data_IF_012811358055
#
_entry.id   IF_012811358055
#
_cell.length_a   1.000
_cell.length_b   1.000
_cell.length_c   1.000
_cell.angle_alpha   90.00
_cell.angle_beta   90.00
_cell.angle_gamma   90.00
#
_symmetry.space_group_name_H-M   'P 1'
#
loop_
_entity.id
_entity.type
_entity.pdbx_description
1 polymer ?
#
# COMPACT_ATOMS: atom_id res chain seq x y z
N UNK A 1 -30.92 3.51 9.64
CA UNK A 1 -29.92 2.33 10.09
C UNK A 1 -30.65 1.16 9.11
N UNK A 2 -29.88 0.14 8.50
CA UNK A 2 -30.62 -0.88 7.51
C UNK A 2 -29.88 -2.27 8.71
N UNK A 3 -30.89 -3.32 8.47
CA UNK A 3 -31.21 -4.12 9.34
C UNK A 3 -30.80 -5.13 8.08
N UNK A 4 -29.96 -6.39 8.14
CA UNK A 4 -29.60 -7.24 7.67
C UNK A 4 -29.92 -8.55 8.29
N UNK A 5 -30.66 -9.70 7.84
CA UNK A 5 -30.17 -10.82 8.41
C UNK A 5 -29.54 -11.84 7.54
N UNK A 6 -28.59 -12.64 8.36
CA UNK A 6 -27.56 -13.49 7.37
C UNK A 6 -27.80 -15.02 8.10
N UNK A 7 -27.51 -15.73 7.26
CA UNK A 7 -27.38 -17.23 7.76
C UNK A 7 -26.04 -18.02 8.25
N UNK A 8 -25.20 -17.67 9.10
CA UNK A 8 -23.77 -18.19 9.14
C UNK A 8 -23.47 -19.84 9.37
N UNK A 9 -22.24 -19.99 9.00
CA UNK A 9 -22.14 -21.62 9.17
C UNK A 9 -21.66 -21.50 10.62
N UNK A 10 -21.59 -22.68 11.56
CA UNK A 10 -21.80 -23.24 13.04
C UNK A 10 -20.42 -22.39 13.28
N UNK A 11 -19.18 -22.52 12.69
CA UNK A 11 -17.83 -22.75 12.73
C UNK A 11 -17.61 -20.76 12.97
N UNK A 12 -18.09 -20.21 12.08
CA UNK A 12 -18.07 -18.57 11.48
C UNK A 12 -18.87 -18.01 13.43
N UNK A 13 -19.57 -18.39 13.46
CA UNK A 13 -20.83 -18.20 14.55
C UNK A 13 -19.97 -18.38 15.62
N UNK A 14 -19.36 -19.46 16.23
CA UNK A 14 -18.22 -19.74 17.01
C UNK A 14 -17.12 -18.59 17.32
N UNK A 15 -16.48 -18.44 15.99
CA UNK A 15 -15.45 -17.59 15.66
C UNK A 15 -16.00 -16.15 16.57
N UNK A 16 -16.90 -15.87 16.05
CA UNK A 16 -17.57 -14.66 16.22
C UNK A 16 -17.94 -14.41 17.68
N UNK A 17 -18.47 -15.18 18.58
CA UNK A 17 -19.00 -15.32 20.01
C UNK A 17 -17.38 -15.29 20.47
N UNK A 18 -16.39 -15.86 20.25
CA UNK A 18 -14.69 -16.28 21.43
C UNK A 18 -14.39 -14.75 20.68
N UNK A 19 -14.15 -14.19 19.61
CA UNK A 19 -13.80 -12.71 19.39
C UNK A 19 -14.36 -11.60 20.34
N UNK A 20 -15.71 -11.59 20.13
CA UNK A 20 -16.66 -10.38 20.66
C UNK A 20 -16.43 -10.69 22.34
N UNK A 21 -15.86 -12.09 22.96
CA UNK A 21 -15.42 -12.19 24.07
C UNK A 21 -14.21 -12.28 24.75
N UNK A 22 -13.40 -11.93 23.56
CA UNK A 22 -12.19 -11.39 24.02
C UNK A 22 -11.73 -9.95 24.39
N UNK A 23 -12.70 -9.63 23.32
CA UNK A 23 -12.30 -7.85 22.77
C UNK A 23 -13.62 -6.85 23.73
N UNK A 24 -14.27 -7.81 24.96
CA UNK A 24 -15.54 -7.17 25.20
C UNK A 24 -16.29 -6.26 24.37
N UNK A 25 -16.88 -7.02 23.29
CA UNK A 25 -17.95 -6.01 22.34
C UNK A 25 -18.81 -6.95 21.62
N UNK A 26 -19.98 -6.23 21.50
CA UNK A 26 -20.74 -7.18 20.53
C UNK A 26 -20.28 -8.09 19.66
N UNK A 27 -21.28 -9.11 19.40
CA UNK A 27 -21.13 -9.87 18.17
C UNK A 27 -21.65 -9.01 16.78
N UNK A 28 -22.12 -8.31 16.83
CA UNK A 28 -22.96 -7.31 15.71
C UNK A 28 -21.36 -6.29 15.05
N UNK A 29 -20.92 -5.87 16.71
CA UNK A 29 -19.71 -5.28 15.86
C UNK A 29 -18.68 -5.54 15.80
N UNK A 30 -18.35 -6.54 16.02
CA UNK A 30 -17.70 -7.45 15.32
C UNK A 30 -18.01 -7.79 14.08
N UNK A 31 -19.08 -8.32 13.60
CA UNK A 31 -19.69 -8.79 12.03
C UNK A 31 -18.86 -7.03 11.22
N UNK A 32 -20.02 -6.24 12.04
CA UNK A 32 -19.92 -4.46 11.43
C UNK A 32 -18.46 -4.29 10.62
N UNK A 33 -17.86 -4.53 11.53
CA UNK A 33 -16.21 -4.15 11.50
C UNK A 33 -15.54 -4.66 10.53
N UNK A 34 -15.67 -6.20 10.09
CA UNK A 34 -15.17 -7.40 9.64
C UNK A 34 -15.92 -7.20 8.17
N UNK A 35 -16.90 -6.74 8.28
CA UNK A 35 -17.79 -6.47 6.32
C UNK A 35 -16.96 -4.99 6.08
N UNK A 36 -17.06 -4.22 7.09
CA UNK A 36 -16.44 -2.64 6.36
C UNK A 36 -14.58 -3.18 5.98
N UNK A 37 -14.13 -3.81 6.92
CA UNK A 37 -12.74 -3.74 6.60
C UNK A 37 -12.83 -4.49 5.00
N UNK A 38 -13.62 -6.00 5.48
CA UNK A 38 -13.55 -6.66 3.86
C UNK A 38 -14.00 -5.44 2.97
N UNK A 39 -15.03 -4.83 2.59
CA UNK A 39 -15.42 -4.16 1.56
C UNK A 39 -14.00 -2.88 1.39
N UNK A 40 -13.16 -2.59 1.63
CA UNK A 40 -12.15 -1.44 1.87
C UNK A 40 -11.29 -2.18 1.23
N UNK A 41 -10.87 -3.39 1.34
CA UNK A 41 -10.06 -4.39 1.16
C UNK A 41 -10.61 -4.45 -0.41
N UNK A 42 -11.59 -5.00 -0.67
CA UNK A 42 -12.06 -4.82 -2.01
C UNK A 42 -12.22 -3.71 -2.72
N UNK A 43 -12.06 -2.80 -2.29
CA UNK A 43 -12.40 -1.54 -3.08
C UNK A 43 -10.83 -1.15 -3.22
N UNK A 44 -9.88 -1.04 -2.42
CA UNK A 44 -8.36 -0.84 -2.94
C UNK A 44 -7.96 -2.30 -4.41
N UNK A 45 -8.37 -3.27 -4.23
CA UNK A 45 -7.89 -4.77 -4.79
C UNK A 45 -8.62 -3.86 -6.59
N UNK A 46 -9.75 -3.50 -6.16
CA UNK A 46 -10.37 -3.12 -7.73
C UNK A 46 -9.55 -1.84 -7.86
N UNK A 47 -9.37 -1.25 -6.75
CA UNK A 47 -8.77 0.35 -7.81
C UNK A 47 -7.18 -0.11 -8.08
N UNK A 48 -6.13 -0.95 -7.49
CA UNK A 48 -5.22 -1.01 -7.96
C UNK A 48 -5.04 -2.39 -9.26
N UNK A 49 -6.20 -2.98 -9.57
CA UNK A 49 -6.34 -3.38 -10.64
C UNK A 49 -6.36 -2.90 -12.15
N UNK A 50 -7.87 -2.07 -12.10
CA UNK A 50 -8.38 -0.97 -12.70
C UNK A 50 -6.88 -0.03 -13.47
N UNK A 51 -5.75 0.59 -11.87
CA UNK A 51 -4.85 1.45 -12.71
C UNK A 51 -3.91 0.32 -13.22
N UNK A 52 -3.08 -0.82 -12.65
CA UNK A 52 -2.37 -1.71 -13.86
C UNK A 52 -2.98 -1.82 -14.99
N UNK A 53 -3.89 -2.27 -15.16
CA UNK A 53 -4.77 -2.80 -16.34
C UNK A 53 -4.41 -0.95 -17.55
N UNK A 54 -4.61 0.21 -17.11
CA UNK A 54 -4.51 1.21 -17.93
C UNK A 54 -2.86 1.50 -17.83
N UNK A 55 -2.11 0.80 -16.51
CA UNK A 55 -0.61 0.95 -16.93
C UNK A 55 -0.12 0.14 -17.91
N UNK A 56 -0.83 -1.14 -17.98
CA UNK A 56 -0.49 -2.35 -19.10
C UNK A 56 -0.86 -1.77 -20.15
N UNK A 57 -1.54 -0.56 -20.70
CA UNK A 57 -2.34 -0.13 -21.80
C UNK A 57 -1.36 0.66 -22.21
N UNK A 58 -0.93 1.76 -21.09
CA UNK A 58 -0.29 3.25 -21.50
C UNK A 58 1.26 2.18 -22.05
N UNK A 59 1.87 1.70 -21.23
CA UNK A 59 3.05 0.87 -21.44
C UNK A 59 3.10 -0.27 -22.91
N UNK A 60 1.60 -0.40 -23.41
CA UNK A 60 1.37 -1.25 -25.07
C UNK A 60 2.19 -0.08 -25.38
N UNK A 61 2.18 0.98 -25.40
CA UNK A 61 2.39 1.95 -26.70
C UNK A 61 4.18 2.49 -26.20
N UNK A 62 4.93 1.94 -27.92
CA UNK A 62 6.38 1.86 -27.42
C UNK A 62 7.02 3.25 -27.20
N UNK A 63 6.37 4.28 -27.75
CA UNK A 63 7.13 5.72 -27.40
C UNK A 63 6.82 6.11 -26.02
N UNK A 64 5.73 5.76 -25.48
CA UNK A 64 5.70 6.04 -24.12
C UNK A 64 6.21 5.03 -23.64
N UNK A 65 6.77 4.21 -23.82
CA UNK A 65 7.41 2.58 -22.51
C UNK A 65 8.98 3.76 -22.67
N UNK A 66 9.62 3.91 -23.90
CA UNK A 66 10.85 4.86 -24.54
C UNK A 66 10.77 6.03 -23.53
N UNK A 67 10.13 6.62 -23.53
CA UNK A 67 10.19 7.51 -22.69
C UNK A 67 10.28 7.35 -21.08
N UNK A 68 9.15 6.77 -20.97
CA UNK A 68 9.35 6.67 -19.22
C UNK A 68 10.61 5.95 -19.08
N UNK A 69 11.57 4.98 -19.67
CA UNK A 69 12.56 4.56 -19.73
C UNK A 69 13.95 5.59 -19.81
N UNK A 70 13.60 6.56 -20.32
CA UNK A 70 14.46 7.47 -20.35
C UNK A 70 14.68 8.40 -19.09
N UNK A 71 13.59 8.82 -18.82
CA UNK A 71 13.20 9.39 -17.09
C UNK A 71 13.59 8.67 -16.09
N UNK A 72 13.60 7.26 -16.22
CA UNK A 72 14.19 6.08 -15.16
C UNK A 72 15.67 6.18 -15.08
N UNK A 73 16.31 6.42 -16.76
CA UNK A 73 17.37 6.41 -16.55
C UNK A 73 18.39 7.82 -15.66
N UNK A 74 17.34 8.79 -16.40
CA UNK A 74 17.70 10.33 -15.91
C UNK A 74 18.15 10.32 -14.50
N UNK A 75 17.40 9.60 -13.17
CA UNK A 75 16.62 9.51 -12.25
C UNK A 75 18.00 8.61 -11.59
N UNK A 76 17.90 7.17 -12.27
CA UNK A 76 19.02 6.56 -11.81
C UNK A 76 20.69 6.78 -11.98
N UNK A 77 20.79 8.09 -12.84
CA UNK A 77 21.97 8.80 -13.12
C UNK A 77 22.56 9.72 -11.54
N UNK A 78 20.89 10.58 -11.68
CA UNK A 78 20.87 11.35 -10.33
C UNK A 78 21.35 10.64 -8.92
N UNK A 79 20.41 9.45 -8.49
CA UNK A 79 21.06 8.75 -7.04
C UNK A 79 22.22 8.10 -7.22
N UNK A 80 22.83 7.31 -8.25
CA UNK A 80 23.97 7.06 -8.25
C UNK A 80 25.19 7.88 -8.05
N UNK A 81 24.95 9.21 -8.50
CA UNK A 81 25.58 10.54 -8.17
C UNK A 81 25.71 11.02 -7.12
N UNK A 82 24.26 10.85 -6.29
CA UNK A 82 24.11 11.37 -4.80
C UNK A 82 24.99 10.43 -4.04
N UNK A 83 24.98 8.92 -4.70
CA UNK A 83 25.42 8.40 -3.19
C UNK A 83 26.79 8.13 -3.46
N UNK A 84 27.48 8.78 -4.06
CA UNK A 84 28.89 8.65 -4.27
C UNK A 84 29.36 10.12 -3.66
N UNK A 85 28.93 11.25 -3.59
CA UNK A 85 29.02 11.86 -3.31
C UNK A 85 28.68 11.44 -1.12
N UNK A 86 27.55 10.92 -0.77
CA UNK A 86 27.80 10.56 0.38
C UNK A 86 29.03 10.04 0.87
N UNK A 87 29.62 8.91 -0.04
CA UNK A 87 30.54 8.33 0.19
C UNK A 87 31.96 9.09 0.52
N UNK A 88 31.88 10.02 -0.37
CA UNK A 88 33.02 11.41 -0.51
C UNK A 88 32.95 11.93 1.13
N UNK A 89 31.50 12.42 0.72
CA UNK A 89 31.83 13.53 2.04
C UNK A 89 32.04 12.48 3.38
N UNK A 90 31.67 11.14 3.70
CA UNK A 90 32.15 10.47 4.60
C UNK A 90 33.41 10.20 5.15
N UNK A 91 33.95 9.51 3.84
CA UNK A 91 35.68 9.83 4.10
C UNK A 91 36.47 11.14 3.94
N UNK A 92 35.86 11.69 3.98
CA UNK A 92 36.21 13.19 4.22
C UNK A 92 35.76 13.16 5.68
N UNK A 93 35.28 12.94 6.19
CA UNK A 93 35.07 13.20 7.84
C UNK A 93 33.94 13.97 7.88
N UNK A 94 32.79 14.66 6.86
CA UNK A 94 31.72 15.15 7.20
C UNK A 94 30.96 14.06 7.38
N UNK A 95 29.67 14.63 8.36
CA UNK A 95 28.52 13.50 8.43
C UNK A 95 27.60 14.14 7.47
N UNK A 96 27.06 13.44 6.34
CA UNK A 96 26.21 13.44 5.57
C UNK A 96 24.76 13.85 6.47
N UNK A 97 24.10 13.25 7.48
CA UNK A 97 23.49 13.14 8.26
C UNK A 97 23.01 14.42 9.05
N UNK A 98 24.04 15.35 8.51
CA UNK A 98 23.90 16.71 9.92
C UNK A 98 23.12 17.42 9.00
N UNK A 99 22.04 18.45 9.37
CA UNK A 99 20.97 19.37 8.65
C UNK A 99 21.76 20.32 8.56
N UNK A 100 22.15 20.44 7.59
CA UNK A 100 22.74 22.51 7.32
C UNK A 100 21.82 23.04 7.09
N UNK A 101 20.81 23.36 7.18
CA UNK A 101 19.82 24.31 7.11
C UNK A 101 18.61 24.49 8.97
N UNK A 102 18.85 25.31 9.50
CA UNK A 102 18.08 25.50 10.37
C UNK A 102 16.65 26.37 10.18
#
# INVERSE_FOLDING_TARGET
MVNISVRLPPEIELGLAEEARLTDRNRSDVVREAVSEYLTQQQRKRAINEYADEMRRAYADPEYADEMRRIQQDFDAVDNSLELIEIEERAAGIDPDEKWWE
#
